data_IF_583362327004
#
_entry.id   IF_583362327004
#
_cell.length_a   1.000
_cell.length_b   1.000
_cell.length_c   1.000
_cell.angle_alpha   90.00
_cell.angle_beta   90.00
_cell.angle_gamma   90.00
#
_symmetry.space_group_name_H-M   'P 1'
#
loop_
_entity.id
_entity.type
_entity.pdbx_description
1 polymer ?
#
# COMPACT_ATOMS: atom_id res chain seq x y z
N UNK A 1 -16.57 2.39 6.92
CA UNK A 1 -15.65 1.97 7.45
C UNK A 1 -14.27 2.34 7.18
N UNK A 2 -13.87 2.44 6.13
CA UNK A 2 -12.65 2.72 5.24
C UNK A 2 -12.56 3.89 5.03
N UNK A 3 -13.97 4.43 4.28
CA UNK A 3 -14.43 6.10 4.07
C UNK A 3 -14.27 6.87 5.45
N UNK A 4 -14.50 6.59 6.39
CA UNK A 4 -14.13 7.26 7.69
C UNK A 4 -12.96 7.99 7.77
N UNK A 5 -11.92 6.56 7.82
CA UNK A 5 -10.80 6.76 7.43
C UNK A 5 -10.03 7.58 6.89
N UNK A 6 -10.26 7.36 5.73
CA UNK A 6 -10.50 8.27 4.11
C UNK A 6 -10.04 9.86 4.73
N UNK A 7 -11.40 9.65 4.74
CA UNK A 7 -12.00 11.25 5.22
C UNK A 7 -11.37 11.93 6.26
N UNK A 8 -10.67 11.36 7.78
CA UNK A 8 -10.08 11.90 8.70
C UNK A 8 -8.75 12.13 8.09
N UNK A 9 -8.03 10.95 7.15
CA UNK A 9 -6.89 11.04 6.84
C UNK A 9 -6.66 12.16 6.12
N UNK A 10 -7.41 12.83 4.64
CA UNK A 10 -7.61 13.93 3.47
C UNK A 10 -8.03 14.80 4.97
N UNK A 11 -8.34 15.18 6.15
CA UNK A 11 -9.56 16.57 6.55
C UNK A 11 -7.51 17.16 7.66
N UNK A 12 -6.82 16.02 7.89
CA UNK A 12 -5.70 16.24 8.96
C UNK A 12 -4.41 16.60 7.67
N UNK A 13 -4.85 16.37 6.45
CA UNK A 13 -3.48 16.34 5.10
C UNK A 13 -2.44 15.39 5.18
N UNK A 14 -3.20 14.18 5.95
CA UNK A 14 -2.35 12.40 5.76
C UNK A 14 -2.40 12.42 3.70
N UNK A 15 -1.70 12.15 3.60
CA UNK A 15 -1.09 11.35 2.02
C UNK A 15 -2.55 9.68 1.92
N UNK A 16 -3.28 9.43 1.11
CA UNK A 16 -4.17 8.65 0.89
C UNK A 16 -3.60 8.16 -0.39
N UNK A 17 -2.97 8.48 -1.57
CA UNK A 17 -2.65 8.29 -2.98
C UNK A 17 -0.72 8.42 -2.75
N UNK A 18 -0.44 7.32 -3.58
CA UNK A 18 0.83 7.50 -4.19
C UNK A 18 1.77 8.26 -4.36
N UNK A 19 0.78 9.18 -5.06
CA UNK A 19 1.08 10.71 -5.76
C UNK A 19 0.94 11.84 -4.70
N UNK A 20 0.52 11.71 -3.59
CA UNK A 20 0.53 12.20 -2.79
C UNK A 20 1.83 12.24 -1.73
N UNK A 21 2.17 10.44 -1.81
CA UNK A 21 3.32 10.49 -1.32
C UNK A 21 4.55 10.96 -2.10
N UNK A 22 4.78 11.06 -3.32
CA UNK A 22 5.85 11.78 -4.33
C UNK A 22 6.18 10.49 -4.97
N UNK A 23 5.32 9.70 -5.00
CA UNK A 23 5.52 8.41 -6.34
C UNK A 23 5.07 8.46 -7.62
N UNK A 24 6.19 9.39 -8.46
CA UNK A 24 5.96 9.15 -9.95
C UNK A 24 5.93 8.18 -11.01
N UNK A 25 6.11 7.08 -10.48
CA UNK A 25 6.65 6.09 -11.26
C UNK A 25 5.23 5.73 -12.16
N UNK A 26 5.17 5.51 -13.12
CA UNK A 26 4.05 5.02 -14.01
C UNK A 26 3.82 3.49 -14.55
N UNK A 27 3.11 2.95 -14.79
CA UNK A 27 3.21 1.84 -15.86
C UNK A 27 3.74 0.39 -15.31
N UNK A 28 4.77 -0.17 -16.07
CA UNK A 28 5.55 -1.15 -15.57
C UNK A 28 6.71 -1.03 -14.63
N UNK A 29 6.87 0.50 -14.50
CA UNK A 29 8.04 0.70 -13.75
C UNK A 29 7.06 0.88 -12.13
N UNK A 30 6.21 1.91 -12.10
CA UNK A 30 5.84 1.39 -10.51
C UNK A 30 5.12 0.23 -10.10
N UNK A 31 4.47 -0.67 -11.29
CA UNK A 31 4.54 -2.31 -10.88
C UNK A 31 5.53 -2.82 -10.28
N UNK A 32 6.46 -3.02 -11.14
CA UNK A 32 7.91 -3.54 -10.48
C UNK A 32 8.78 -2.58 -9.05
N UNK A 33 8.31 -1.45 -8.80
CA UNK A 33 8.83 -0.60 -7.72
C UNK A 33 7.92 -1.02 -6.67
N UNK A 34 6.29 -1.46 -6.66
CA UNK A 34 5.60 -1.72 -5.84
C UNK A 34 5.30 -3.08 -5.34
N UNK A 35 6.01 -3.99 -6.07
CA UNK A 35 6.10 -4.99 -6.31
C UNK A 35 7.06 -5.60 -5.52
N UNK A 36 8.37 -4.95 -5.37
CA UNK A 36 9.49 -4.86 -4.52
C UNK A 36 9.43 -4.37 -3.37
N UNK A 37 8.48 -3.26 -3.29
CA UNK A 37 8.40 -3.23 -1.58
C UNK A 37 7.04 -3.83 -1.27
N UNK A 38 6.28 -4.75 -2.23
CA UNK A 38 5.58 -5.98 -1.26
C UNK A 38 6.45 -7.02 -0.90
N UNK A 39 7.52 -7.19 -1.57
CA UNK A 39 8.40 -8.49 -1.10
C UNK A 39 9.18 -7.84 0.02
N UNK A 40 9.64 -6.55 -0.18
CA UNK A 40 9.85 -6.50 1.43
C UNK A 40 9.42 -6.46 2.52
N UNK A 41 7.70 -6.16 2.96
CA UNK A 41 7.39 -5.75 3.62
C UNK A 41 6.74 -7.33 3.90
N UNK A 42 7.21 -8.54 3.21
CA UNK A 42 7.03 -10.00 2.85
C UNK A 42 8.03 -10.47 3.39
N UNK A 43 9.39 -9.88 4.14
CA UNK A 43 10.85 -10.65 4.07
C UNK A 43 10.53 -11.10 5.75
N UNK A 44 11.28 -11.86 6.00
CA UNK A 44 11.43 -13.15 6.87
C UNK A 44 11.66 -11.90 7.89
N UNK A 45 11.10 -12.56 9.47
CA UNK A 45 10.77 -11.49 10.54
C UNK A 45 10.21 -9.83 10.65
N UNK A 46 9.02 -9.67 9.39
CA UNK A 46 8.28 -8.38 9.17
C UNK A 46 7.02 -8.89 10.21
N UNK A 47 6.83 -7.58 10.55
CA UNK A 47 5.41 -7.37 11.33
C UNK A 47 4.32 -8.12 11.13
N UNK A 48 4.23 -8.33 9.65
CA UNK A 48 2.77 -8.75 8.75
C UNK A 48 2.66 -10.00 9.10
N UNK A 49 3.38 -11.01 9.47
CA UNK A 49 3.13 -12.22 9.68
C UNK A 49 2.38 -12.03 11.29
N UNK A 50 2.05 -11.32 11.85
CA UNK A 50 0.96 -11.19 12.91
C UNK A 50 -0.43 -11.25 13.18
N UNK A 51 -0.68 -10.33 11.80
CA UNK A 51 -2.19 -11.06 10.74
C UNK A 51 -2.34 -12.23 11.24
N UNK A 52 -3.78 -12.36 11.41
CA UNK A 52 -4.38 -13.82 12.09
C UNK A 52 -4.83 -14.43 10.42
N UNK A 53 -3.94 -13.88 9.60
CA UNK A 53 -4.35 -14.47 8.12
C UNK A 53 -2.89 -14.82 7.34
N UNK A 54 -3.33 -15.82 6.30
CA UNK A 54 -1.54 -15.35 5.34
C UNK A 54 -1.50 -14.80 4.40
N UNK A 55 -0.43 -13.80 4.51
CA UNK A 55 0.02 -12.66 3.98
C UNK A 55 0.95 -12.97 3.01
N UNK A 56 1.04 -12.50 1.70
CA UNK A 56 1.95 -13.26 0.72
C UNK A 56 2.19 -11.78 -0.25
N UNK A 57 3.24 -11.50 -0.76
CA UNK A 57 3.81 -10.13 -1.55
C UNK A 57 2.41 -9.62 -2.51
N UNK A 58 2.10 -10.78 -3.52
CA UNK A 58 0.64 -10.42 -4.14
C UNK A 58 -0.93 -10.00 -3.50
N UNK A 59 -1.15 -10.60 -2.33
CA UNK A 59 -1.70 -9.90 -1.96
C UNK A 59 -1.73 -8.58 -1.22
N UNK A 60 -0.36 -7.96 -0.97
CA UNK A 60 0.33 -6.60 -0.43
C UNK A 60 0.70 -5.91 -1.40
N UNK A 61 1.18 -6.44 -2.69
CA UNK A 61 0.87 -5.76 -3.78
C UNK A 61 -0.46 -5.19 -4.46
N UNK A 62 -1.39 -6.00 -4.24
CA UNK A 62 -2.74 -5.79 -4.53
C UNK A 62 -3.58 -4.72 -3.50
N UNK A 63 -2.88 -5.18 -2.70
CA UNK A 63 -3.48 -3.94 -1.60
C UNK A 63 -3.16 -2.45 -1.46
N UNK A 64 -1.65 -2.29 -2.17
CA UNK A 64 -0.99 -1.09 -2.19
C UNK A 64 -1.72 -0.49 -3.61
N UNK A 65 -1.88 -1.39 -4.36
CA UNK A 65 -2.50 -0.47 -5.93
C UNK A 65 -4.08 -0.23 -5.48
N UNK A 66 -4.72 -1.14 -4.52
CA UNK A 66 -6.16 -0.74 -4.01
C UNK A 66 -6.37 0.54 -3.07
N UNK A 67 -5.60 0.94 -1.99
CA UNK A 67 -5.17 1.53 -1.29
C UNK A 67 -4.98 3.20 -2.17
N UNK A 68 -4.27 3.28 -3.07
CA UNK A 68 -3.91 4.24 -3.96
C UNK A 68 -5.14 4.49 -4.86
N UNK A 69 -5.96 3.65 -5.45
CA UNK A 69 -7.42 3.52 -6.51
C UNK A 69 -8.36 3.92 -5.41
N UNK A 70 -8.00 4.29 -4.39
CA UNK A 70 -9.12 4.54 -3.28
C UNK A 70 -8.73 5.95 -2.84
N UNK A 71 -7.69 6.37 -2.44
CA UNK A 71 -7.50 7.70 -2.35
C UNK A 71 -7.67 8.80 -3.06
#
# INVERSE_FOLDING_TARGET
EIEEVLDFCVQVGLPVTLEELGVHATGDELNEKIMAVAELSCAEGETIYNMPFDVDSDKVFAAIMAADQLG
#
